data_IF_749757521509
#
_entry.id   IF_749757521509
#
_cell.length_a   1.000
_cell.length_b   1.000
_cell.length_c   1.000
_cell.angle_alpha   90.00
_cell.angle_beta   90.00
_cell.angle_gamma   90.00
#
_symmetry.space_group_name_H-M   'P 1'
#
loop_
_entity.id
_entity.type
_entity.pdbx_description
1 polymer ?
#
# COMPACT_ATOMS: atom_id res chain seq x y z
N UNK A 1 -14.29 13.29 3.71
CA UNK A 1 -14.36 11.83 2.80
C UNK A 1 -13.77 10.73 3.97
N UNK A 2 -13.41 9.83 4.39
CA UNK A 2 -13.47 8.67 5.52
C UNK A 2 -11.90 8.17 4.58
N UNK A 3 -11.12 8.35 5.21
CA UNK A 3 -9.90 7.98 4.95
C UNK A 3 -9.12 6.86 5.78
N UNK A 4 -8.80 5.35 5.51
CA UNK A 4 -7.68 5.14 6.14
C UNK A 4 -5.89 4.76 5.50
N UNK A 5 -5.80 5.14 6.93
CA UNK A 5 -3.91 4.81 7.00
C UNK A 5 -3.64 3.61 7.15
N UNK A 6 -2.88 2.53 6.09
CA UNK A 6 -2.77 1.33 6.02
C UNK A 6 -1.37 1.86 7.25
N UNK A 7 -1.31 1.43 8.04
CA UNK A 7 0.06 1.16 8.72
C UNK A 7 0.49 0.13 10.46
N UNK A 8 1.35 0.13 10.11
CA UNK A 8 1.63 -1.06 11.42
C UNK A 8 2.10 -0.11 12.71
N UNK A 9 2.51 1.31 12.41
CA UNK A 9 3.60 2.22 13.20
C UNK A 9 2.39 3.58 13.24
N UNK A 10 1.01 3.15 14.02
CA UNK A 10 0.71 4.30 14.34
C UNK A 10 1.03 5.45 15.53
N UNK A 11 1.95 5.26 15.84
CA UNK A 11 2.62 6.41 16.82
C UNK A 11 3.86 7.07 16.32
N UNK A 12 4.49 6.15 15.34
CA UNK A 12 5.60 7.18 14.28
C UNK A 12 5.35 8.20 13.84
N UNK A 13 6.04 9.25 14.01
CA UNK A 13 5.93 10.70 13.41
C UNK A 13 4.99 10.67 12.18
N UNK A 14 5.70 9.86 11.22
CA UNK A 14 4.81 10.38 9.81
C UNK A 14 3.35 9.75 9.68
N UNK A 15 2.99 8.50 10.55
CA UNK A 15 1.73 8.20 10.54
C UNK A 15 0.75 9.76 11.76
N UNK A 16 1.37 9.92 12.76
CA UNK A 16 0.75 10.99 13.09
C UNK A 16 0.39 12.49 12.41
N UNK A 17 1.76 13.13 11.49
CA UNK A 17 1.34 14.03 10.65
C UNK A 17 0.33 13.63 9.96
N UNK A 18 0.70 12.64 8.98
CA UNK A 18 -0.76 12.28 7.96
C UNK A 18 -2.50 12.23 8.74
N UNK A 19 -2.35 12.20 10.07
CA UNK A 19 -2.96 11.59 10.34
C UNK A 19 -3.76 13.30 10.74
N UNK A 20 -2.92 14.20 11.19
CA UNK A 20 -3.38 15.87 11.98
C UNK A 20 -3.33 16.19 10.70
N UNK A 21 -2.19 16.14 9.71
CA UNK A 21 -2.93 16.65 8.41
C UNK A 21 -4.28 16.52 7.47
N UNK A 22 -4.76 14.91 7.69
CA UNK A 22 -6.29 14.55 7.30
C UNK A 22 -7.43 15.49 7.99
N UNK A 23 -7.12 15.30 9.06
CA UNK A 23 -8.12 16.13 10.37
C UNK A 23 -7.94 17.72 9.88
N UNK A 24 -7.01 18.25 9.94
CA UNK A 24 -7.22 19.86 9.31
C UNK A 24 -7.58 20.09 8.14
N UNK A 25 -7.89 19.38 7.52
CA UNK A 25 -8.32 18.95 5.80
C UNK A 25 -9.61 18.69 5.63
N UNK A 26 -10.65 18.51 7.05
CA UNK A 26 -11.66 18.16 7.18
C UNK A 26 -12.29 16.69 6.94
N UNK A 27 -10.71 15.64 6.96
CA UNK A 27 -11.00 14.27 6.49
C UNK A 27 -11.70 13.64 7.97
N UNK A 28 -12.30 12.60 8.02
CA UNK A 28 -11.90 11.33 9.07
C UNK A 28 -11.34 10.26 8.65
N UNK A 29 -9.93 10.31 9.65
CA UNK A 29 -9.13 9.72 9.10
C UNK A 29 -9.18 8.19 10.20
N UNK A 30 -8.73 6.99 9.96
CA UNK A 30 -8.66 6.18 10.55
C UNK A 30 -7.66 5.09 10.23
N UNK A 31 -6.90 4.59 11.56
CA UNK A 31 -5.33 3.95 11.15
C UNK A 31 -5.29 2.59 11.60
N UNK A 32 -5.29 1.61 10.37
CA UNK A 32 -5.80 0.22 10.08
C UNK A 32 -4.50 -0.31 9.84
N UNK A 33 -4.03 -1.57 10.85
CA UNK A 33 -3.11 -2.23 10.74
C UNK A 33 -3.43 -3.23 10.18
N UNK A 34 -2.94 -3.22 8.30
CA UNK A 34 -2.79 -4.02 7.49
C UNK A 34 -2.97 -5.53 7.48
N UNK A 35 -2.30 -5.76 8.36
CA UNK A 35 -1.87 -7.31 9.06
C UNK A 35 -3.21 -7.95 9.48
N UNK A 36 -4.21 -6.84 10.53
CA UNK A 36 -5.31 -7.32 11.36
C UNK A 36 -6.45 -7.46 9.86
N UNK A 37 -6.45 -6.90 8.60
CA UNK A 37 -7.44 -6.72 7.50
C UNK A 37 -7.69 -8.28 7.49
N UNK A 38 -8.97 -8.52 6.94
CA UNK A 38 -9.16 -10.23 6.34
C UNK A 38 -9.66 -9.52 5.07
N UNK A 39 -9.53 -10.48 4.23
CA UNK A 39 -10.02 -9.86 2.83
C UNK A 39 -10.96 -11.13 2.37
N UNK A 40 -12.02 -10.48 2.25
CA UNK A 40 -13.33 -12.08 0.99
C UNK A 40 -12.83 -11.52 -0.34
N UNK A 41 -12.87 -12.45 -0.64
CA UNK A 41 -12.62 -12.39 -2.52
C UNK A 41 -13.76 -13.39 -3.02
N UNK A 42 -14.71 -12.76 -2.55
CA UNK A 42 -16.01 -12.47 -3.88
C UNK A 42 -16.18 -12.14 -5.07
N UNK A 43 -16.47 -12.87 -5.80
CA UNK A 43 -16.47 -12.27 -7.39
C UNK A 43 -17.64 -11.13 -7.52
N UNK A 44 -17.07 -9.87 -7.72
CA UNK A 44 -18.38 -8.89 -7.90
C UNK A 44 -18.23 -8.06 -6.07
N UNK A 45 -17.89 -8.66 -5.41
CA UNK A 45 -18.39 -8.14 -3.89
C UNK A 45 -16.89 -8.08 -3.18
N UNK A 46 -15.85 -7.55 -3.60
CA UNK A 46 -14.60 -7.40 -2.77
C UNK A 46 -14.80 -6.43 -1.35
N UNK A 47 -14.39 -7.39 -0.72
CA UNK A 47 -14.34 -6.89 0.92
C UNK A 47 -13.26 -6.69 1.71
N UNK A 48 -13.12 -5.73 2.56
CA UNK A 48 -12.02 -5.77 3.41
C UNK A 48 -12.64 -5.75 4.99
N UNK A 49 -12.19 -6.48 5.69
CA UNK A 49 -13.01 -6.63 7.23
C UNK A 49 -11.64 -6.78 7.88
N UNK A 50 -11.82 -5.67 9.31
CA UNK A 50 -10.96 -5.40 10.20
C UNK A 50 -11.31 -5.66 11.79
N UNK A 51 -10.93 -6.57 12.26
CA UNK A 51 -11.85 -7.36 13.81
C UNK A 51 -13.31 -7.37 13.80
N UNK A 52 -14.00 -8.02 12.28
CA UNK A 52 -14.98 -9.01 12.32
C UNK A 52 -15.75 -7.62 11.51
N UNK A 53 -15.34 -6.51 11.34
CA UNK A 53 -16.54 -5.71 11.05
C UNK A 53 -15.92 -5.26 9.11
N UNK A 54 -17.21 -5.00 8.69
CA UNK A 54 -16.52 -4.60 7.20
C UNK A 54 -15.79 -3.07 7.19
N UNK A 55 -15.11 -2.89 6.48
CA UNK A 55 -13.98 -1.58 6.50
C UNK A 55 -15.18 -0.92 5.27
N UNK A 56 -15.52 0.31 5.79
CA UNK A 56 -16.08 1.15 4.39
C UNK A 56 -15.47 2.59 4.30
N UNK A 57 -14.33 2.87 3.05
CA UNK A 57 -13.94 3.87 3.08
C UNK A 57 -13.79 4.55 2.04
N UNK A 58 -13.75 5.85 1.69
CA UNK A 58 -13.06 6.70 -0.07
C UNK A 58 -12.10 6.40 0.02
N UNK A 59 -10.85 6.36 0.62
CA UNK A 59 -9.19 6.52 0.00
C UNK A 59 -8.75 5.77 1.22
N UNK A 60 -7.55 5.60 0.70
CA UNK A 60 -6.44 4.39 1.50
C UNK A 60 -4.99 5.44 1.19
N UNK A 61 -4.33 5.42 2.10
CA UNK A 61 -3.11 5.95 2.40
C UNK A 61 -2.23 4.57 2.71
N UNK A 62 -1.81 3.57 1.79
CA UNK A 62 -0.81 2.66 2.23
C UNK A 62 0.52 3.27 2.82
N UNK A 63 0.99 2.87 4.02
CA UNK A 63 1.84 2.56 4.63
C UNK A 63 2.51 1.31 5.16
N UNK A 64 3.14 0.05 4.16
CA UNK A 64 3.12 -0.91 3.93
C UNK A 64 4.66 -0.98 4.27
N UNK A 65 5.15 -1.85 5.67
CA UNK A 65 6.56 -1.84 5.99
C UNK A 65 7.09 -3.28 4.42
N UNK A 66 8.41 -2.92 4.80
CA UNK A 66 9.13 -4.20 3.59
C UNK A 66 8.78 -5.42 3.86
N UNK A 67 8.78 -5.83 5.30
CA UNK A 67 8.46 -7.29 6.10
C UNK A 67 7.48 -7.75 5.40
N UNK A 68 6.62 -7.24 5.20
CA UNK A 68 4.90 -7.35 4.87
C UNK A 68 4.43 -6.69 3.14
N UNK A 69 5.46 -6.75 2.69
CA UNK A 69 5.30 -6.15 1.29
C UNK A 69 4.42 -7.04 0.43
N UNK A 70 4.27 -8.38 0.74
CA UNK A 70 3.21 -9.18 -0.16
C UNK A 70 1.74 -9.01 0.22
N UNK A 71 1.63 -8.96 1.63
CA UNK A 71 0.46 -8.97 2.11
C UNK A 71 -0.11 -8.12 2.34
N UNK A 72 0.28 -6.66 2.62
CA UNK A 72 -0.17 -5.20 2.25
C UNK A 72 -0.15 -4.85 1.20
N UNK A 73 0.64 -5.14 0.05
CA UNK A 73 -0.02 -5.03 -1.06
C UNK A 73 -1.16 -5.76 -1.96
N UNK A 74 -1.51 -6.91 -0.88
CA UNK A 74 -2.72 -8.13 -1.36
C UNK A 74 -3.69 -7.16 -1.04
N UNK A 75 -3.67 -6.30 0.37
CA UNK A 75 -5.08 -5.66 1.20
C UNK A 75 -5.38 -4.50 0.30
N UNK A 76 -3.98 -3.71 -0.36
CA UNK A 76 -4.06 -2.28 -1.23
C UNK A 76 -4.77 -3.01 -2.18
N UNK A 77 -4.54 -4.60 -3.04
CA UNK A 77 -5.48 -4.26 -4.22
C UNK A 77 -7.00 -4.72 -4.11
N UNK A 78 -7.00 -5.18 -2.82
CA UNK A 78 -8.33 -5.64 -2.29
C UNK A 78 -8.85 -4.25 -2.48
N UNK A 79 -8.60 -3.40 -1.59
CA UNK A 79 -9.23 -2.13 -1.49
C UNK A 79 -9.58 -1.34 -3.00
N UNK A 80 -8.33 -1.69 -3.97
CA UNK A 80 -8.44 -0.57 -5.95
C UNK A 80 -9.93 -1.86 -5.88
N UNK A 81 -9.85 -3.28 -5.40
CA UNK A 81 -10.64 -3.87 -6.79
C UNK A 81 -12.46 -3.46 -6.03
N UNK A 82 -12.55 -3.07 -5.31
CA UNK A 82 -13.55 -2.05 -4.02
C UNK A 82 -14.05 -1.01 -4.38
N UNK A 83 -13.01 -0.07 -5.73
CA UNK A 83 -12.60 0.74 -5.80
C UNK A 83 -12.68 2.01 -5.39
N UNK A 84 -12.01 1.50 -4.09
CA UNK A 84 -11.42 2.53 -3.64
C UNK A 84 -10.18 2.93 -3.73
N UNK A 85 -9.83 4.56 -3.58
CA UNK A 85 -9.02 5.56 -3.92
C UNK A 85 -7.65 5.17 -3.06
N UNK A 86 -6.72 5.09 -4.40
CA UNK A 86 -5.24 4.62 -3.08
C UNK A 86 -3.79 5.26 -3.75
N UNK A 87 -3.69 6.29 -2.70
CA UNK A 87 -2.44 7.07 -3.37
C UNK A 87 -1.15 6.62 -3.80
N UNK A 88 -1.08 5.02 -3.55
CA UNK A 88 -0.04 4.33 -4.13
C UNK A 88 -0.64 3.25 -4.35
N UNK A 89 -0.50 2.50 -6.08
CA UNK A 89 -0.91 1.44 -6.36
C UNK A 89 -0.20 0.28 -5.74
N UNK A 90 -0.88 -0.90 -5.81
CA UNK A 90 -0.67 -2.56 -4.97
C UNK A 90 0.54 -3.00 -6.02
N UNK A 91 0.30 -2.57 -7.18
CA UNK A 91 1.27 -2.57 -8.16
C UNK A 91 2.89 -2.06 -8.11
N UNK A 92 2.73 -0.46 -7.76
CA UNK A 92 3.41 0.48 -7.21
C UNK A 92 4.19 0.13 -6.74
N UNK A 93 4.03 -0.14 -5.12
CA UNK A 93 4.29 -0.81 -4.15
C UNK A 93 4.87 -2.17 -4.27
N UNK A 94 4.89 -3.13 -5.12
CA UNK A 94 5.21 -3.98 -5.09
C UNK A 94 6.48 -4.01 -6.66
N UNK A 95 6.56 -3.01 -7.47
CA UNK A 95 7.48 -2.75 -8.04
C UNK A 95 8.52 -2.06 -7.87
N UNK A 96 8.65 -1.02 -7.11
CA UNK A 96 9.40 0.04 -6.16
C UNK A 96 9.58 -0.70 -4.98
N UNK A 97 10.05 -1.73 -4.41
CA UNK A 97 10.38 -2.90 -3.46
C UNK A 97 11.36 -4.19 -4.03
N UNK A 98 11.34 -4.35 -5.10
CA UNK A 98 11.96 -4.88 -6.21
C UNK A 98 13.19 -4.26 -6.60
N UNK A 99 14.39 -3.65 -6.16
CA UNK A 99 15.40 -3.17 -6.73
C UNK A 99 15.58 -3.39 -7.84
N UNK A 100 15.75 -4.91 -8.22
CA UNK A 100 15.82 -5.51 -9.62
C UNK A 100 15.05 -5.04 -10.97
N UNK A 101 14.09 -5.19 -10.70
CA UNK A 101 12.67 -4.87 -11.87
C UNK A 101 12.46 -3.24 -11.93
N UNK A 102 12.31 -2.71 -10.75
CA UNK A 102 12.51 -1.21 -10.40
C UNK A 102 13.90 -0.57 -11.67
N UNK A 103 15.45 -1.49 -10.81
CA UNK A 103 16.06 -0.73 -12.33
C UNK A 103 15.90 -0.95 -13.78
N UNK A 104 15.07 -2.20 -13.70
CA UNK A 104 14.91 -2.81 -15.61
C UNK A 104 13.93 -1.81 -16.07
N UNK A 105 12.85 -1.24 -15.14
CA UNK A 105 11.47 -0.41 -15.59
C UNK A 105 12.05 0.85 -15.82
N UNK A 106 13.25 1.40 -15.21
CA UNK A 106 13.86 2.86 -15.06
C UNK A 106 14.66 2.42 -16.63
N UNK A 107 15.72 1.50 -16.75
CA UNK A 107 16.42 1.29 -17.94
C UNK A 107 15.71 0.96 -19.07
N UNK A 108 14.41 0.53 -18.81
CA UNK A 108 13.76 0.47 -20.33
C UNK A 108 12.99 1.61 -20.75
N UNK A 109 12.79 2.82 -19.62
CA UNK A 109 12.17 3.80 -19.78
C UNK A 109 12.74 5.29 -20.80
N UNK A 110 14.69 4.50 -20.40
CA UNK A 110 15.32 5.47 -20.45
C UNK A 110 15.79 6.48 -19.76
N UNK A 111 15.41 6.21 -18.38
CA UNK A 111 16.31 7.02 -17.11
C UNK A 111 17.06 6.74 -16.82
N UNK A 112 18.44 7.60 -17.08
CA UNK A 112 19.58 7.73 -16.77
C UNK A 112 19.92 7.43 -15.74
N UNK A 113 21.04 6.20 -15.55
CA UNK A 113 21.06 5.51 -14.19
C UNK A 113 22.95 4.65 -14.44
N UNK A 114 23.28 4.69 -13.18
CA UNK A 114 24.24 3.78 -13.38
C UNK A 114 24.84 2.89 -14.07
N UNK A 115 25.96 1.64 -14.91
CA UNK A 115 25.94 0.76 -15.15
C UNK A 115 25.56 -0.29 -14.27
N UNK A 116 24.55 -1.15 -14.37
CA UNK A 116 24.52 -1.99 -13.23
C UNK A 116 24.23 -3.64 -13.63
N UNK A 117 24.87 -4.32 -12.99
CA UNK A 117 24.81 -6.06 -13.22
C UNK A 117 24.43 -6.62 -12.13
N UNK A 118 23.00 -7.44 -12.20
CA UNK A 118 22.50 -8.24 -11.26
C UNK A 118 22.67 -9.60 -11.63
N UNK A 119 23.24 -10.73 -10.51
CA UNK A 119 23.50 -11.97 -11.09
C UNK A 119 23.03 -12.98 -9.90
N UNK A 120 22.63 -13.78 -9.79
CA UNK A 120 22.16 -14.70 -8.69
C UNK A 120 23.48 -15.70 -7.89
N UNK A 121 23.76 -16.77 -9.26
CA UNK A 121 24.77 -17.91 -9.22
C UNK A 121 25.56 -17.46 -10.65
N UNK A 122 26.74 -17.12 -10.44
CA UNK A 122 27.58 -16.58 -11.57
C UNK A 122 28.72 -18.15 -11.47
N UNK A 123 28.79 -18.73 -10.79
CA UNK A 123 29.41 -20.19 -11.16
C UNK A 123 28.70 -21.18 -10.99
#
# INVERSE_FOLDING_TARGET
MKIALLSRAPECYSSRRLVEAAQLAGHEIIVLDYLRCRMDIVPGSPKVFYKGEQVHIDAIIPRIAASYTFYGAAVVRQFEMAGVLTSNSSLGISQSRNKLRCHQLLSRKGVDMPITGFAHNIH
#
